data_IF_895200492122
#
_entry.id   IF_895200492122
#
_cell.length_a   1.000
_cell.length_b   1.000
_cell.length_c   1.000
_cell.angle_alpha   90.00
_cell.angle_beta   90.00
_cell.angle_gamma   90.00
#
_symmetry.space_group_name_H-M   'P 1'
#
loop_
_entity.id
_entity.type
_entity.pdbx_description
1 polymer ?
#
# COMPACT_ATOMS: atom_id res chain seq x y z
N UNK A 1 -14.76 5.38 26.42
CA UNK A 1 -15.79 4.99 25.73
C UNK A 1 -15.35 4.66 24.41
N UNK A 2 -14.94 3.46 24.06
CA UNK A 2 -15.16 3.09 22.40
C UNK A 2 -16.33 2.03 21.37
N UNK A 3 -16.17 2.54 20.35
CA UNK A 3 -17.03 1.96 19.74
C UNK A 3 -16.71 2.08 18.15
N UNK A 4 -17.06 0.62 17.51
CA UNK A 4 -16.42 0.10 16.39
C UNK A 4 -17.10 1.18 14.94
N UNK A 5 -16.63 1.39 14.10
CA UNK A 5 -16.56 1.88 12.90
C UNK A 5 -16.63 0.80 11.72
N UNK A 6 -17.40 0.78 10.80
CA UNK A 6 -17.44 0.13 9.81
C UNK A 6 -16.59 0.66 8.77
N UNK A 7 -15.57 0.11 7.99
CA UNK A 7 -14.83 0.62 6.83
C UNK A 7 -15.68 -0.38 6.07
N UNK A 8 -16.67 -0.08 5.08
CA UNK A 8 -16.62 -0.70 4.08
C UNK A 8 -15.71 -1.05 2.78
N UNK A 9 -15.34 0.07 2.36
CA UNK A 9 -14.29 0.43 1.18
C UNK A 9 -13.03 -0.47 1.55
N UNK A 10 -12.46 -1.07 2.71
CA UNK A 10 -11.66 -1.72 3.21
C UNK A 10 -11.59 -2.64 3.74
N UNK A 11 -11.70 -3.89 3.25
CA UNK A 11 -11.74 -4.97 3.15
C UNK A 11 -11.66 -5.64 2.41
N UNK A 12 -10.97 -7.32 2.77
CA UNK A 12 -10.17 -8.47 1.96
C UNK A 12 -11.33 -8.58 0.89
N UNK A 13 -10.60 -9.06 -0.50
CA UNK A 13 -11.74 -9.14 -1.60
C UNK A 13 -12.94 -10.63 -1.12
N UNK A 14 -13.93 -10.52 -1.12
CA UNK A 14 -15.06 -11.78 -0.93
C UNK A 14 -14.83 -13.31 -1.13
N UNK A 15 -13.37 -13.43 -2.36
CA UNK A 15 -13.19 -14.40 -3.25
C UNK A 15 -11.40 -14.50 -2.49
N UNK A 16 -10.68 -15.46 -0.98
CA UNK A 16 -9.46 -15.52 -0.93
C UNK A 16 -8.42 -15.62 -2.25
N UNK A 17 -8.92 -15.90 -3.14
CA UNK A 17 -7.89 -16.44 -4.36
C UNK A 17 -7.24 -15.14 -5.57
N UNK A 18 -8.18 -13.98 -5.05
CA UNK A 18 -7.68 -13.06 -5.54
C UNK A 18 -6.75 -12.19 -4.91
N UNK A 19 -5.45 -11.56 -5.77
CA UNK A 19 -4.81 -11.50 -5.80
C UNK A 19 -4.39 -9.83 -4.90
N UNK A 20 -3.86 -9.46 -3.88
CA UNK A 20 -3.51 -8.45 -3.08
C UNK A 20 -2.13 -7.80 -2.93
N UNK A 21 -2.13 -6.50 -3.45
CA UNK A 21 -0.92 -5.43 -3.07
C UNK A 21 -0.98 -4.43 -1.79
N UNK A 22 -0.39 -4.81 -0.52
CA UNK A 22 -0.95 -3.66 0.61
C UNK A 22 0.53 -3.01 0.41
N UNK A 23 0.12 -1.60 1.05
CA UNK A 23 1.53 -0.08 0.97
C UNK A 23 0.43 0.20 1.99
N UNK A 24 1.92 -0.07 2.98
CA UNK A 24 1.79 0.94 4.47
C UNK A 24 2.87 1.03 5.15
N UNK A 25 3.60 2.06 5.24
CA UNK A 25 4.61 2.49 6.13
C UNK A 25 4.36 3.05 7.27
N UNK A 26 5.11 2.38 8.29
CA UNK A 26 5.11 2.85 10.18
C UNK A 26 3.45 2.22 10.54
N UNK A 27 2.88 3.16 11.31
CA UNK A 27 1.13 2.53 11.50
C UNK A 27 0.32 2.55 10.37
N UNK A 28 0.39 2.79 8.84
CA UNK A 28 -0.27 2.47 7.93
C UNK A 28 -0.16 0.90 7.96
N UNK A 29 0.25 0.01 8.46
CA UNK A 29 0.40 -1.28 8.49
C UNK A 29 -0.25 -2.13 8.85
N UNK A 30 -1.38 -1.37 10.47
CA UNK A 30 -2.18 -1.24 11.20
C UNK A 30 -3.84 -2.40 10.52
N UNK A 31 -4.32 -2.11 9.38
CA UNK A 31 -5.19 -2.75 8.95
C UNK A 31 -4.67 -4.22 7.95
N UNK A 32 -3.30 -3.93 8.02
CA UNK A 32 -2.89 -5.17 7.37
C UNK A 32 -2.43 -6.27 8.65
N UNK A 33 -2.22 -5.66 9.11
CA UNK A 33 -2.19 -6.78 10.53
C UNK A 33 -3.23 -7.78 10.13
N UNK A 34 -4.83 -7.15 10.76
CA UNK A 34 -5.83 -7.92 10.64
C UNK A 34 -5.93 -9.25 9.27
N UNK A 35 -5.36 -8.29 8.40
CA UNK A 35 -5.79 -9.01 6.65
C UNK A 35 -4.62 -10.42 7.07
N UNK A 36 -3.66 -10.02 7.07
CA UNK A 36 -2.67 -11.45 7.24
C UNK A 36 -3.10 -12.38 8.21
N UNK A 37 -3.23 -11.79 9.71
CA UNK A 37 -4.42 -12.86 10.64
C UNK A 37 -5.23 -13.61 10.54
N UNK A 38 -6.21 -12.62 9.70
CA UNK A 38 -6.99 -13.52 8.71
C UNK A 38 -6.98 -14.51 8.15
N UNK A 39 -5.72 -14.30 6.94
CA UNK A 39 -5.22 -15.03 5.87
C UNK A 39 -4.95 -16.75 6.49
N UNK A 40 -4.33 -16.31 7.92
CA UNK A 40 -3.45 -17.64 8.52
C UNK A 40 -4.56 -17.88 9.49
N UNK A 41 -5.49 -17.79 9.74
CA UNK A 41 -7.09 -18.45 10.39
C UNK A 41 -7.26 -19.36 9.54
N UNK A 42 -7.45 -18.71 7.92
CA UNK A 42 -8.26 -19.29 6.66
C UNK A 42 -7.32 -20.46 6.27
N UNK A 43 -6.08 -20.56 6.22
CA UNK A 43 -5.20 -21.37 6.34
C UNK A 43 -5.23 -22.88 7.41
N UNK A 44 -5.34 -22.38 8.68
CA UNK A 44 -5.32 -23.18 9.61
C UNK A 44 -6.69 -24.02 9.80
N UNK A 45 -7.91 -23.46 8.78
CA UNK A 45 -9.14 -24.13 9.20
C UNK A 45 -9.02 -25.35 8.23
N UNK A 46 -8.54 -25.39 7.33
CA UNK A 46 -8.50 -25.82 5.81
C UNK A 46 -8.85 -25.28 4.69
N UNK A 47 -8.69 -23.75 4.85
CA UNK A 47 -9.75 -23.33 3.55
C UNK A 47 -8.88 -23.37 2.57
N UNK A 48 -9.61 -23.05 1.18
CA UNK A 48 -9.69 -22.97 -0.22
C UNK A 48 -7.72 -22.24 -0.28
N UNK A 49 -7.42 -22.61 -2.05
CA UNK A 49 -6.09 -21.63 -2.09
C UNK A 49 -6.35 -20.36 -1.67
N UNK A 50 -5.10 -19.73 -1.20
CA UNK A 50 -5.40 -17.91 -1.22
C UNK A 50 -4.24 -17.45 -2.01
N UNK A 51 -4.86 -16.25 -2.96
CA UNK A 51 -4.60 -15.86 -3.89
C UNK A 51 -2.91 -14.83 -3.12
N UNK A 52 -2.21 -14.64 -4.22
CA UNK A 52 -1.17 -13.68 -3.89
C UNK A 52 -1.11 -12.37 -3.25
N UNK A 53 -0.31 -12.66 -2.01
CA UNK A 53 -0.66 -11.08 -1.36
C UNK A 53 0.77 -10.63 -0.69
N UNK A 54 1.27 -9.61 -1.27
CA UNK A 54 2.15 -8.68 -1.50
C UNK A 54 2.02 -7.56 -0.87
N UNK A 55 3.40 -7.50 0.92
CA UNK A 55 3.00 -6.27 1.38
C UNK A 55 4.59 -5.65 1.25
N UNK A 56 4.41 -4.46 1.29
CA UNK A 56 5.21 -3.11 0.67
C UNK A 56 5.04 -2.31 2.37
N UNK A 57 5.79 -2.97 3.37
CA UNK A 57 6.10 -2.11 4.69
C UNK A 57 7.23 -1.05 3.99
N UNK A 58 7.21 0.13 4.95
CA UNK A 58 8.39 1.29 5.09
C UNK A 58 8.70 1.75 6.29
N UNK A 59 9.84 1.98 6.75
CA UNK A 59 10.05 1.98 7.96
C UNK A 59 11.73 3.03 8.01
N UNK A 60 11.86 3.90 9.04
CA UNK A 60 13.12 4.41 9.07
C UNK A 60 14.53 4.01 9.12
N UNK A 61 14.30 2.60 10.43
CA UNK A 61 15.47 1.60 9.97
C UNK A 61 15.26 0.44 10.56
N UNK A 62 15.63 -1.06 10.02
CA UNK A 62 15.28 -2.02 10.50
C UNK A 62 15.52 -2.48 11.86
N UNK A 63 16.18 -1.56 12.72
CA UNK A 63 16.92 -1.97 14.21
C UNK A 63 15.84 -1.25 15.25
N UNK A 64 14.89 -0.05 14.52
CA UNK A 64 14.19 1.28 15.37
C UNK A 64 12.83 0.82 15.23
N UNK A 65 11.93 0.93 13.96
CA UNK A 65 10.67 1.01 13.80
C UNK A 65 10.22 0.27 12.71
N UNK A 66 10.51 -1.28 12.78
CA UNK A 66 10.77 -1.95 12.00
C UNK A 66 9.39 -2.85 12.94
N UNK A 67 8.01 -2.69 12.92
CA UNK A 67 7.29 -3.22 13.82
C UNK A 67 7.11 -4.54 13.06
N UNK A 68 6.65 -5.87 13.58
CA UNK A 68 5.65 -6.85 13.51
C UNK A 68 6.53 -7.36 12.40
N UNK A 69 8.23 -6.80 12.54
CA UNK A 69 9.11 -7.86 11.40
C UNK A 69 8.84 -9.34 11.20
N UNK A 70 8.89 -9.94 12.89
CA UNK A 70 8.83 -11.54 13.07
C UNK A 70 7.23 -12.08 12.68
N UNK A 71 6.63 -11.01 12.75
CA UNK A 71 5.07 -11.57 12.45
C UNK A 71 4.51 -11.66 10.74
N UNK A 72 5.16 -10.56 10.22
CA UNK A 72 5.34 -10.40 8.68
C UNK A 72 5.75 -11.87 8.68
N UNK A 73 7.23 -12.53 9.27
CA UNK A 73 7.74 -13.20 8.21
C UNK A 73 7.42 -14.46 8.85
N UNK A 74 7.03 -14.83 9.32
CA UNK A 74 6.18 -15.81 9.91
C UNK A 74 4.82 -16.04 8.94
N UNK A 75 3.93 -14.65 8.37
CA UNK A 75 2.89 -14.86 8.04
C UNK A 75 3.15 -15.20 6.48
N UNK A 76 4.81 -14.41 6.23
CA UNK A 76 5.32 -15.22 4.67
C UNK A 76 5.69 -16.66 4.54
N UNK A 77 6.01 -17.28 6.10
CA UNK A 77 6.48 -18.42 5.92
C UNK A 77 5.79 -19.23 5.88
N UNK A 78 4.09 -19.28 6.25
CA UNK A 78 3.13 -19.94 6.39
C UNK A 78 2.21 -19.51 5.17
N UNK A 79 2.48 -18.76 4.60
CA UNK A 79 1.45 -18.78 3.08
C UNK A 79 0.77 -17.61 3.07
N UNK A 80 0.46 -16.94 4.17
CA UNK A 80 -0.43 -15.72 4.36
C UNK A 80 -0.01 -14.68 3.55
N UNK A 81 1.08 -14.18 3.52
CA UNK A 81 1.75 -13.03 2.44
C UNK A 81 2.63 -13.87 1.79
N UNK A 82 2.59 -13.54 0.49
CA UNK A 82 3.06 -14.50 -1.10
C UNK A 82 4.67 -13.43 -0.68
N UNK A 83 4.63 -12.44 -0.61
CA UNK A 83 6.25 -11.33 -0.33
C UNK A 83 5.88 -10.38 0.32
N UNK A 84 7.25 -10.14 0.96
CA UNK A 84 7.69 -8.95 2.05
C UNK A 84 8.38 -8.20 1.34
N UNK A 85 8.32 -6.68 1.38
CA UNK A 85 9.45 -5.86 0.58
C UNK A 85 9.28 -4.94 1.15
N UNK A 86 10.55 -4.42 2.05
CA UNK A 86 10.65 -2.90 3.18
C UNK A 86 11.57 -1.97 2.83
N UNK A 87 11.38 -0.84 2.56
CA UNK A 87 11.48 0.18 2.40
C UNK A 87 12.34 1.18 3.55
N UNK A 88 13.68 1.08 3.65
CA UNK A 88 14.00 1.79 4.76
C UNK A 88 14.49 3.63 4.34
N UNK A 89 14.13 4.34 4.99
CA UNK A 89 14.19 5.76 4.81
C UNK A 89 15.45 6.29 5.51
N UNK A 90 16.29 5.77 6.44
CA UNK A 90 17.48 6.48 6.77
C UNK A 90 18.32 5.16 7.42
N UNK A 91 18.22 3.98 7.04
CA UNK A 91 19.05 2.63 7.62
C UNK A 91 20.55 3.66 6.44
N UNK A 92 21.30 3.24 7.58
CA UNK A 92 22.86 3.63 7.06
C UNK A 92 23.65 2.22 6.06
N UNK A 93 24.26 3.03 5.54
CA UNK A 93 24.63 2.33 4.37
C UNK A 93 24.16 1.72 3.16
N UNK A 94 22.47 1.92 3.38
CA UNK A 94 21.82 1.93 2.17
C UNK A 94 20.65 3.39 1.21
N UNK A 95 20.62 3.45 0.73
CA UNK A 95 20.46 4.83 -0.06
C UNK A 95 18.59 5.26 0.75
N UNK A 96 18.01 5.82 0.77
CA UNK A 96 16.73 6.34 1.36
C UNK A 96 15.78 5.95 0.47
N UNK A 97 15.28 4.90 1.02
CA UNK A 97 13.90 4.58 -0.02
C UNK A 97 12.69 4.59 0.62
N UNK A 98 11.96 4.84 -0.36
CA UNK A 98 10.31 4.71 0.23
C UNK A 98 9.15 3.30 -0.46
N UNK A 99 8.17 3.43 -0.39
CA UNK A 99 7.26 2.53 -0.75
C UNK A 99 6.67 2.44 -2.11
N UNK A 100 7.02 3.96 -2.25
CA UNK A 100 6.87 3.93 -3.85
C UNK A 100 7.66 3.84 -4.71
N UNK A 101 8.96 3.75 -4.30
CA UNK A 101 9.98 3.54 -4.99
C UNK A 101 10.59 1.75 -5.23
N UNK A 102 9.91 1.27 -3.92
CA UNK A 102 9.83 -0.36 -3.65
C UNK A 102 8.60 -0.71 -4.90
N UNK A 103 7.08 -0.26 -5.12
CA UNK A 103 6.47 -0.72 -6.22
C UNK A 103 7.41 -0.37 -7.85
N UNK A 104 8.16 1.15 -7.87
CA UNK A 104 8.27 1.51 -9.20
C UNK A 104 9.40 0.20 -9.55
N UNK A 105 10.49 0.17 -8.64
CA UNK A 105 12.09 -0.44 -8.57
C UNK A 105 11.56 -1.99 -9.55
N UNK A 106 10.51 -2.52 -7.88
CA UNK A 106 10.72 -4.33 -7.60
C UNK A 106 9.85 -4.93 -8.23
N UNK A 107 8.00 -3.50 -8.17
CA UNK A 107 6.65 -4.39 -8.14
C UNK A 107 6.09 -3.68 -9.55
N UNK A 108 6.58 -3.05 -10.74
CA UNK A 108 6.32 -2.48 -11.80
C UNK A 108 4.79 -3.52 -12.32
N UNK A 109 5.76 -4.29 -12.93
CA UNK A 109 4.77 -5.19 -13.76
C UNK A 109 4.22 -6.08 -12.77
N UNK A 110 3.97 -6.62 -11.75
CA UNK A 110 3.06 -7.18 -10.80
C UNK A 110 1.99 -6.28 -10.55
N UNK A 111 2.48 -4.89 -10.00
CA UNK A 111 1.01 -4.04 -9.84
C UNK A 111 0.26 -4.16 -10.74
N UNK A 112 1.18 -4.01 -12.38
CA UNK A 112 0.31 -3.97 -13.54
C UNK A 112 -0.89 -5.21 -14.00
N UNK A 113 -0.23 -6.45 -14.18
CA UNK A 113 -0.60 -7.70 -13.55
C UNK A 113 -1.70 -7.92 -12.46
N UNK A 114 -1.78 -7.53 -11.45
CA UNK A 114 -2.72 -7.78 -10.55
C UNK A 114 -4.03 -6.71 -10.78
N UNK A 115 -3.73 -5.71 -10.85
CA UNK A 115 -4.36 -4.51 -11.40
C UNK A 115 -5.27 -4.43 -12.30
N UNK A 116 -4.83 -4.75 -13.72
CA UNK A 116 -5.27 -4.91 -15.24
C UNK A 116 -5.57 -6.30 -15.46
N UNK A 117 -4.83 -7.30 -15.26
CA UNK A 117 -5.26 -9.02 -16.07
C UNK A 117 -5.89 -10.05 -14.41
N UNK A 118 -5.15 -9.53 -13.77
CA UNK A 118 -5.78 -10.24 -12.79
C UNK A 118 -7.13 -10.40 -11.58
N UNK A 119 -7.68 -9.18 -11.96
CA UNK A 119 -8.89 -8.50 -11.13
C UNK A 119 -8.53 -8.27 -9.56
N UNK A 120 -6.95 -8.12 -9.31
CA UNK A 120 -6.98 -7.99 -7.90
C UNK A 120 -7.02 -6.57 -7.54
N UNK A 121 -6.16 -6.65 -6.33
CA UNK A 121 -7.00 -5.28 -5.57
C UNK A 121 -5.54 -4.60 -5.02
N UNK A 122 -5.61 -3.38 -4.90
CA UNK A 122 -4.43 -2.35 -4.00
C UNK A 122 -5.28 -1.93 -2.81
N UNK A 123 -4.53 -2.15 -1.66
CA UNK A 123 -4.76 -1.06 -0.52
C UNK A 123 -3.72 -0.54 -0.22
N UNK A 124 -3.94 1.03 0.17
CA UNK A 124 -2.99 1.59 1.03
C UNK A 124 -3.77 2.50 1.75
N UNK A 125 -2.78 2.43 2.96
CA UNK A 125 -2.90 3.06 4.32
C UNK A 125 -1.77 4.21 5.00
N UNK A 126 -2.24 4.90 5.60
CA UNK A 126 -1.00 5.67 6.17
C UNK A 126 -1.43 7.30 5.71
N UNK A 127 -0.51 7.79 5.66
CA UNK A 127 -0.11 9.47 5.66
C UNK A 127 -0.62 10.08 4.06
N UNK A 128 -1.50 11.37 3.86
CA UNK A 128 -1.98 12.07 3.08
C UNK A 128 -1.43 12.39 2.04
N UNK A 129 0.58 12.37 1.74
CA UNK A 129 1.28 12.70 1.15
C UNK A 129 1.76 11.21 0.59
N UNK A 130 2.27 10.34 1.45
CA UNK A 130 2.26 9.16 1.25
C UNK A 130 1.51 8.57 -0.09
N UNK A 131 0.08 8.70 0.42
CA UNK A 131 -1.04 8.05 -0.03
C UNK A 131 -0.93 8.81 -1.69
N UNK A 132 -0.41 9.86 -2.08
CA UNK A 132 -0.39 10.75 -3.37
C UNK A 132 0.90 10.23 -3.81
N UNK A 133 1.95 10.36 -3.44
CA UNK A 133 3.22 9.77 -4.00
C UNK A 133 2.87 8.64 -4.49
N UNK A 134 2.24 7.70 -3.78
CA UNK A 134 1.94 6.15 -4.44
C UNK A 134 1.01 5.84 -5.43
N UNK A 135 -0.31 7.05 -5.27
CA UNK A 135 -0.83 7.27 -6.00
C UNK A 135 -0.33 7.75 -7.87
N UNK A 136 0.05 8.42 -7.49
CA UNK A 136 1.14 9.03 -8.99
C UNK A 136 2.17 7.68 -9.47
N UNK A 137 2.76 6.99 -8.18
CA UNK A 137 3.66 6.21 -8.68
C UNK A 137 2.76 5.20 -9.95
N UNK A 138 1.73 4.24 -9.02
CA UNK A 138 0.51 3.52 -9.70
C UNK A 138 0.29 4.07 -11.04
N UNK A 139 -0.09 5.39 -11.37
CA UNK A 139 -0.52 5.54 -12.15
C UNK A 139 0.77 5.99 -13.29
N UNK A 140 1.82 6.15 -12.83
CA UNK A 140 3.23 6.08 -14.27
C UNK A 140 3.50 4.36 -14.66
N UNK A 141 3.49 3.48 -13.72
CA UNK A 141 3.66 2.00 -13.79
C UNK A 141 2.36 1.94 -14.43
N UNK A 142 1.28 1.98 -14.71
CA UNK A 142 0.17 1.64 -15.51
C UNK A 142 0.26 2.30 -16.80
N UNK A 143 0.94 3.52 -16.61
CA UNK A 143 1.25 3.82 -18.26
C UNK A 143 2.43 3.48 -19.10
N UNK A 144 3.44 3.12 -18.34
CA UNK A 144 4.55 2.30 -18.69
C UNK A 144 4.03 0.80 -18.98
N UNK A 145 3.73 0.17 -18.11
CA UNK A 145 3.71 -1.44 -18.51
C UNK A 145 2.67 -1.71 -19.80
N UNK A 146 1.66 -0.71 -19.35
CA UNK A 146 -0.09 -0.54 -19.92
C UNK A 146 0.15 -0.22 -21.28
N UNK A 147 1.19 0.35 -21.98
CA UNK A 147 1.35 1.42 -22.97
C UNK A 147 0.23 2.65 -23.25
N UNK A 148 -0.04 3.24 -22.43
CA UNK A 148 -1.30 4.07 -22.26
C UNK A 148 -0.88 5.22 -22.12
N UNK A 149 -1.65 6.17 -22.15
CA UNK A 149 -1.13 7.82 -21.47
C UNK A 149 -1.58 7.88 -20.06
N UNK A 150 -0.56 8.89 -19.49
CA UNK A 150 -0.44 9.15 -17.65
C UNK A 150 -2.48 9.46 -17.89
N UNK A 151 -2.76 10.33 -18.56
CA UNK A 151 -4.21 10.60 -18.79
C UNK A 151 -5.35 8.89 -18.33
N UNK A 152 -5.26 7.93 -19.55
CA UNK A 152 -5.66 6.60 -19.41
C UNK A 152 -5.53 5.87 -18.51
N UNK A 153 -4.16 6.04 -17.97
CA UNK A 153 -3.87 5.07 -16.68
C UNK A 153 -4.48 5.83 -15.46
N UNK A 154 -4.90 7.65 -15.22
CA UNK A 154 -5.73 8.17 -14.34
C UNK A 154 -6.93 7.65 -14.51
N UNK A 155 -7.58 7.43 -15.65
CA UNK A 155 -9.01 6.85 -15.83
C UNK A 155 -9.04 5.29 -15.15
N UNK A 156 -8.22 4.66 -15.54
CA UNK A 156 -8.19 3.11 -14.83
C UNK A 156 -8.34 3.42 -13.76
N UNK A 157 -7.44 3.92 -12.58
CA UNK A 157 -7.43 4.19 -11.84
C UNK A 157 -8.88 4.49 -10.92
N UNK A 158 -9.61 5.67 -11.31
CA UNK A 158 -10.92 5.94 -11.50
C UNK A 158 -11.76 4.79 -11.24
N UNK A 159 -11.58 4.20 -12.22
CA UNK A 159 -12.29 3.09 -12.27
C UNK A 159 -12.33 1.61 -11.47
N UNK A 160 -10.72 1.54 -10.92
CA UNK A 160 -10.78 0.73 -10.03
C UNK A 160 -10.97 1.03 -8.47
N UNK A 161 -11.49 2.44 -8.61
CA UNK A 161 -11.96 3.06 -7.43
C UNK A 161 -13.43 2.58 -7.01
N UNK A 162 -13.93 3.10 -8.44
CA UNK A 162 -15.37 2.59 -8.66
C UNK A 162 -15.79 1.23 -8.00
N UNK A 163 -15.01 0.39 -8.95
CA UNK A 163 -15.30 -1.05 -8.60
C UNK A 163 -14.70 -1.29 -7.68
N UNK A 164 -14.54 -0.67 -6.40
CA UNK A 164 -14.21 -1.19 -5.32
C UNK A 164 -12.60 -1.71 -5.02
N UNK A 165 -11.77 -1.86 -6.21
CA UNK A 165 -10.30 -2.66 -6.11
C UNK A 165 -9.52 -1.75 -5.98
N UNK A 166 -9.37 -0.06 -6.27
CA UNK A 166 -8.48 0.86 -5.16
C UNK A 166 -8.64 1.31 -4.02
N UNK A 167 -7.98 0.71 -2.70
CA UNK A 167 -8.49 1.12 -1.36
C UNK A 167 -7.49 2.18 -0.42
N UNK A 168 -8.28 3.22 -0.13
CA UNK A 168 -7.53 4.13 0.57
C UNK A 168 -7.93 4.14 2.01
N UNK A 169 -6.96 4.13 3.02
CA UNK A 169 -7.68 4.47 4.64
C UNK A 169 -6.26 5.41 5.03
N UNK A 170 -6.76 6.75 5.05
CA UNK A 170 -5.66 8.06 5.00
C UNK A 170 -6.32 8.74 6.24
N UNK A 171 -4.72 8.78 6.91
CA UNK A 171 -4.84 9.32 8.79
C UNK A 171 -4.81 10.67 8.97
N UNK A 172 -4.57 10.99 7.85
CA UNK A 172 -4.42 12.75 7.56
C UNK A 172 -3.10 12.89 7.24
N UNK A 173 -2.87 14.15 8.06
CA UNK A 173 -0.84 14.93 7.92
C UNK A 173 -0.55 13.99 9.10
N UNK A 174 0.38 12.78 9.66
CA UNK A 174 0.76 12.41 10.32
C UNK A 174 2.62 12.21 10.19
N UNK A 175 2.84 12.38 9.11
CA UNK A 175 4.46 12.30 8.78
C UNK A 175 4.71 13.75 8.40
N UNK A 176 5.86 14.32 8.51
CA UNK A 176 6.04 15.42 7.91
C UNK A 176 5.45 17.01 8.40
N UNK A 177 4.29 17.11 9.31
CA UNK A 177 3.35 17.95 9.35
C UNK A 177 3.46 19.54 9.60
N UNK A 178 4.49 19.54 10.35
CA UNK A 178 5.56 21.18 10.34
C UNK A 178 6.04 21.52 8.24
N UNK A 179 7.19 20.68 8.09
CA UNK A 179 7.22 21.26 6.80
C UNK A 179 6.38 21.11 5.72
N UNK A 180 5.41 19.77 5.89
CA UNK A 180 4.16 19.69 4.88
C UNK A 180 3.30 21.53 4.96
N UNK A 181 2.87 21.59 6.04
CA UNK A 181 2.28 22.98 6.57
C UNK A 181 2.83 24.04 6.08
N UNK A 182 4.21 24.00 5.94
CA UNK A 182 5.06 25.38 5.68
C UNK A 182 4.84 25.07 4.49
N UNK A 183 4.74 24.18 3.40
CA UNK A 183 5.11 23.73 2.54
C UNK A 183 4.04 24.57 1.25
N UNK A 184 2.54 24.13 2.04
CA UNK A 184 1.42 24.21 1.56
C UNK A 184 0.95 25.89 1.56
N UNK A 185 1.09 26.42 3.08
CA UNK A 185 1.40 27.52 3.12
C UNK A 185 1.99 28.51 1.91
N UNK A 186 3.09 27.98 1.67
CA UNK A 186 4.36 29.23 0.56
C UNK A 186 3.61 29.04 -0.48
N UNK A 187 3.27 27.61 -0.96
CA UNK A 187 2.21 27.71 -2.24
C UNK A 187 0.83 28.62 -2.29
N UNK A 188 -0.09 28.69 -1.17
CA UNK A 188 -0.54 29.33 -1.35
C UNK A 188 -0.56 30.74 -1.59
N UNK A 189 0.49 31.37 -0.70
CA UNK A 189 0.83 32.58 -0.94
C UNK A 189 1.63 33.42 -2.03
N UNK A 190 1.96 32.16 -2.58
CA UNK A 190 2.37 32.18 -4.28
C UNK A 190 1.44 32.21 -5.32
N UNK A 191 0.52 31.78 -5.09
CA UNK A 191 -1.11 31.88 -6.13
C UNK A 191 -1.69 33.17 -5.99
N UNK A 192 -1.51 33.92 -4.73
CA UNK A 192 -2.26 35.38 -4.67
C UNK A 192 -1.76 36.23 -5.02
N UNK A 193 -0.08 35.83 -5.78
CA UNK A 193 0.30 37.26 -6.98
C UNK A 193 0.54 36.88 -8.54
#
# INVERSE_FOLDING_TARGET
>A
PSHSRRAPSFRLPPTPDIPCILVGPGTGIAPFRSFWQHRLHLLRAGGGPLGPMVLVFGCRSSTLDHIYCEEMEQAREQGALSQVLTAFSRQPGIPKTYVQDVLRTQLAAEVHQVLCQHGGHMYVCGDVTMATEVLQTVQHILAQEGNMTLGQAGDVISELRDKNRYHEDIFGLTFRTQEVALRIRSQSFSLQE
#
